data_IF_854864871118
#
_entry.id   IF_854864871118
#
_cell.length_a   1.000
_cell.length_b   1.000
_cell.length_c   1.000
_cell.angle_alpha   90.00
_cell.angle_beta   90.00
_cell.angle_gamma   90.00
#
_symmetry.space_group_name_H-M   'P 1'
#
loop_
_entity.id
_entity.type
_entity.pdbx_description
1 polymer ?
#
# COMPACT_ATOMS: atom_id res chain seq x y z
N UNK A 1 33.46 -54.95 38.23
CA UNK A 1 32.41 -55.18 38.38
C UNK A 1 31.86 -55.72 39.89
N UNK A 2 31.45 -54.33 40.31
CA UNK A 2 30.70 -54.32 41.32
C UNK A 2 29.78 -54.97 41.80
N UNK A 3 29.55 -55.11 42.73
CA UNK A 3 28.52 -55.46 43.81
C UNK A 3 27.79 -55.15 45.21
N UNK A 4 26.68 -54.94 45.34
CA UNK A 4 26.09 -54.58 46.63
C UNK A 4 25.77 -53.22 47.16
N UNK A 5 24.42 -53.14 47.31
CA UNK A 5 23.65 -52.42 49.15
C UNK A 5 23.25 -51.39 49.36
N UNK A 6 22.60 -50.49 49.70
CA UNK A 6 21.40 -51.58 50.60
C UNK A 6 20.41 -50.49 51.12
N UNK A 7 19.30 -50.74 51.52
CA UNK A 7 18.69 -50.52 52.69
C UNK A 7 17.92 -49.07 52.75
N UNK A 8 16.40 -48.84 53.20
CA UNK A 8 15.45 -48.23 53.17
C UNK A 8 15.55 -47.47 54.24
N UNK A 9 15.37 -46.26 54.60
CA UNK A 9 14.11 -45.36 55.81
C UNK A 9 13.43 -44.12 55.60
N UNK A 10 12.16 -44.19 55.66
CA UNK A 10 11.41 -44.06 56.10
C UNK A 10 11.24 -42.95 56.88
N UNK A 11 9.76 -41.84 56.93
CA UNK A 11 9.20 -41.51 58.10
C UNK A 11 8.02 -40.54 57.75
N UNK A 12 7.12 -40.86 58.44
CA UNK A 12 5.19 -40.15 58.75
C UNK A 12 4.96 -39.48 57.43
N UNK A 13 3.53 -40.30 57.70
CA UNK A 13 2.59 -39.22 57.40
C UNK A 13 1.78 -38.65 58.54
N UNK A 14 1.38 -37.30 58.19
CA UNK A 14 0.28 -36.90 59.17
C UNK A 14 -0.78 -36.66 58.28
N UNK A 15 -1.79 -37.29 58.70
CA UNK A 15 -3.26 -37.08 58.23
C UNK A 15 -3.53 -35.69 59.34
N UNK A 16 -4.09 -34.53 57.93
CA UNK A 16 -5.10 -33.63 58.24
C UNK A 16 -5.97 -33.50 56.95
N UNK A 17 -7.48 -34.62 57.54
CA UNK A 17 -8.51 -34.02 56.70
C UNK A 17 -8.96 -32.29 56.73
N UNK A 18 -9.69 -32.03 55.43
CA UNK A 18 -10.75 -31.39 55.44
C UNK A 18 -10.92 -30.25 54.30
N UNK A 19 -11.70 -30.00 53.48
CA UNK A 19 -12.29 -28.72 52.76
C UNK A 19 -11.86 -29.15 51.18
N UNK A 20 -12.46 -29.76 50.87
CA UNK A 20 -12.46 -29.73 49.06
C UNK A 20 -13.30 -28.18 48.82
N UNK A 21 -12.48 -27.40 48.15
CA UNK A 21 -13.47 -26.34 47.05
C UNK A 21 -13.30 -26.71 45.86
N UNK A 22 -14.51 -26.79 45.06
CA UNK A 22 -14.97 -26.29 43.79
C UNK A 22 -13.85 -26.10 42.41
N UNK A 23 -14.18 -26.74 41.60
CA UNK A 23 -13.60 -26.50 39.90
C UNK A 23 -13.43 -25.51 39.58
N UNK A 24 -12.34 -25.13 39.62
CA UNK A 24 -12.19 -23.79 38.85
C UNK A 24 -12.42 -23.88 37.25
N UNK A 25 -13.13 -23.52 36.34
CA UNK A 25 -13.52 -23.53 34.95
C UNK A 25 -12.07 -22.91 34.04
N UNK A 26 -12.60 -22.88 32.92
CA UNK A 26 -11.66 -22.46 32.24
C UNK A 26 -11.20 -21.29 31.88
N UNK A 27 -9.97 -20.89 31.63
CA UNK A 27 -9.87 -19.59 31.96
C UNK A 27 -9.91 -19.04 30.20
N UNK A 28 -10.63 -17.72 30.57
CA UNK A 28 -10.74 -17.33 28.93
C UNK A 28 -9.89 -16.64 28.64
N UNK A 29 -9.48 -17.03 26.83
CA UNK A 29 -8.62 -16.82 26.11
C UNK A 29 -8.39 -15.24 26.14
N UNK A 30 -7.54 -14.83 25.76
CA UNK A 30 -7.03 -12.90 25.59
C UNK A 30 -8.21 -12.33 24.50
N UNK A 31 -9.22 -11.78 24.67
CA UNK A 31 -9.84 -10.56 24.61
C UNK A 31 -9.55 -10.42 23.26
N UNK A 32 -9.87 -10.67 21.81
CA UNK A 32 -9.09 -10.05 20.41
C UNK A 32 -9.63 -8.50 20.67
N UNK A 33 -8.86 -7.79 20.39
CA UNK A 33 -8.61 -6.40 20.50
C UNK A 33 -9.77 -5.33 19.86
N UNK A 34 -10.70 -5.67 20.33
CA UNK A 34 -12.41 -4.79 20.40
C UNK A 34 -11.47 -3.72 19.73
N UNK A 35 -12.19 -2.96 18.65
CA UNK A 35 -12.05 -1.87 17.80
C UNK A 35 -12.28 -0.91 18.57
N UNK A 36 -11.50 0.16 19.60
CA UNK A 36 -11.77 1.04 19.99
C UNK A 36 -11.53 1.86 18.65
N UNK A 37 -13.44 2.37 18.86
CA UNK A 37 -13.35 3.92 18.24
C UNK A 37 -12.15 4.90 17.72
N UNK A 38 -11.78 4.79 16.41
CA UNK A 38 -10.74 5.95 16.32
C UNK A 38 -10.43 7.17 17.15
N UNK A 39 -9.99 7.47 18.14
CA UNK A 39 -9.88 8.84 18.83
C UNK A 39 -9.99 10.08 17.70
N UNK A 40 -10.61 10.91 17.63
CA UNK A 40 -10.93 11.87 16.27
C UNK A 40 -9.69 12.42 17.05
N UNK A 41 -8.91 12.73 16.14
CA UNK A 41 -7.81 13.25 16.16
C UNK A 41 -7.75 14.65 15.69
N UNK A 42 -7.96 15.94 16.51
CA UNK A 42 -8.36 16.85 16.28
C UNK A 42 -7.62 17.53 15.23
N UNK A 43 -7.95 18.56 14.06
CA UNK A 43 -7.42 18.89 13.05
C UNK A 43 -6.52 19.87 13.32
N UNK A 44 -5.31 19.41 12.73
CA UNK A 44 -4.28 20.93 12.92
C UNK A 44 -4.59 22.13 11.96
N UNK A 45 -5.16 21.35 10.91
CA UNK A 45 -5.48 22.59 9.42
C UNK A 45 -7.11 22.00 8.93
N UNK A 46 -7.76 22.93 8.96
CA UNK A 46 -9.32 23.19 7.87
C UNK A 46 -9.09 23.62 6.66
N UNK A 47 -9.35 22.54 5.24
CA UNK A 47 -9.19 23.19 3.99
C UNK A 47 -11.25 23.80 4.11
N UNK A 48 -11.13 25.01 3.96
CA UNK A 48 -12.61 24.84 3.66
C UNK A 48 -12.73 26.31 5.02
N UNK A 49 -14.18 26.27 4.24
CA UNK A 49 -14.86 26.99 5.25
C UNK A 49 -16.43 27.22 5.11
N UNK A 50 -16.84 26.03 5.11
CA UNK A 50 -18.24 25.41 5.13
C UNK A 50 -18.74 25.19 3.48
N UNK A 51 -18.32 25.92 2.61
CA UNK A 51 -18.67 25.57 1.11
C UNK A 51 -18.36 24.93 0.18
N UNK A 52 -18.64 24.52 -1.06
CA UNK A 52 -17.71 23.76 -1.95
C UNK A 52 -16.91 24.70 -2.89
N UNK A 53 -17.00 26.11 -3.18
CA UNK A 53 -16.52 27.02 -3.29
C UNK A 53 -14.93 27.15 -2.77
N UNK A 54 -15.25 27.43 -1.16
CA UNK A 54 -13.79 26.99 -0.36
C UNK A 54 -12.51 26.32 -0.40
N UNK A 55 -12.98 25.09 -0.82
CA UNK A 55 -12.56 24.13 -0.47
C UNK A 55 -11.54 24.24 -1.90
N UNK A 56 -10.34 24.55 -2.44
CA UNK A 56 -9.77 25.12 -3.34
C UNK A 56 -8.29 24.41 -3.47
N UNK A 57 -8.07 24.01 -4.86
CA UNK A 57 -6.56 23.23 -4.86
C UNK A 57 -5.48 24.28 -4.20
N UNK A 58 -5.57 25.18 -4.22
CA UNK A 58 -4.60 26.18 -2.96
C UNK A 58 -4.12 25.93 -1.90
N UNK A 59 -5.20 25.67 -1.32
CA UNK A 59 -5.58 25.60 0.20
C UNK A 59 -5.39 23.65 0.49
N UNK A 60 -5.32 23.43 -0.46
CA UNK A 60 -4.74 21.88 -0.02
C UNK A 60 -3.18 21.77 -0.41
N UNK A 61 -2.94 22.60 -1.10
CA UNK A 61 -1.40 22.55 -1.83
C UNK A 61 -1.08 22.92 0.07
N UNK A 62 -1.03 23.90 0.43
CA UNK A 62 -0.78 25.00 1.78
C UNK A 62 -0.80 24.12 2.24
N UNK A 63 -2.10 23.71 2.89
CA UNK A 63 -2.21 22.11 3.81
C UNK A 63 -1.02 21.38 3.80
N UNK A 64 -1.36 20.37 2.65
CA UNK A 64 -0.12 19.32 2.74
C UNK A 64 1.44 20.19 3.35
N UNK A 65 1.53 21.10 2.77
CA UNK A 65 3.27 21.62 2.47
C UNK A 65 3.21 22.20 4.34
N UNK A 66 1.90 22.48 4.80
CA UNK A 66 2.23 22.98 6.18
C UNK A 66 2.28 21.17 7.26
N UNK A 67 1.73 20.37 6.83
CA UNK A 67 2.09 18.99 7.64
C UNK A 67 0.71 18.54 8.42
N UNK A 68 0.71 17.84 9.11
CA UNK A 68 -0.51 17.35 10.87
C UNK A 68 -1.20 17.36 9.78
N UNK A 69 -2.57 17.27 10.86
CA UNK A 69 -3.86 16.55 10.53
C UNK A 69 -4.51 17.15 9.85
N UNK A 70 -5.15 17.30 8.66
CA UNK A 70 -5.62 17.74 7.53
C UNK A 70 -7.07 17.25 7.55
N UNK A 71 -8.08 18.23 8.01
CA UNK A 71 -9.44 17.85 7.69
C UNK A 71 -10.12 19.05 6.67
N UNK A 72 -11.26 18.58 6.21
CA UNK A 72 -11.86 19.62 5.05
C UNK A 72 -13.36 20.01 5.84
N UNK A 73 -13.44 21.07 5.10
CA UNK A 73 -14.78 21.89 5.57
C UNK A 73 -15.69 22.21 4.45
N UNK A 74 -16.35 21.75 3.50
CA UNK A 74 -16.80 21.83 2.04
C UNK A 74 -17.74 22.18 1.84
N UNK A 75 -18.71 21.59 2.78
CA UNK A 75 -19.98 21.67 2.69
C UNK A 75 -20.30 20.35 3.29
N UNK A 76 -21.96 19.79 3.43
CA UNK A 76 -22.97 18.84 3.78
C UNK A 76 -22.44 17.61 2.17
N UNK A 77 -22.47 18.01 1.05
CA UNK A 77 -22.79 17.69 -0.09
C UNK A 77 -21.00 17.18 -0.34
N UNK A 78 -20.95 15.94 -1.17
CA UNK A 78 -19.51 15.92 -2.07
C UNK A 78 -18.78 16.31 -3.12
N UNK A 79 -17.64 17.10 -2.54
CA UNK A 79 -17.02 17.94 -3.57
C UNK A 79 -15.59 17.30 -4.20
N UNK A 80 -15.75 17.75 -5.74
CA UNK A 80 -14.47 17.21 -6.35
C UNK A 80 -13.28 19.02 -6.04
N UNK A 81 -12.56 18.61 -5.82
CA UNK A 81 -11.17 19.61 -5.94
C UNK A 81 -10.35 19.82 -6.74
N UNK A 82 -10.47 20.14 -8.06
CA UNK A 82 -9.58 20.05 -9.30
C UNK A 82 -7.87 20.61 -8.78
N UNK A 83 -7.39 20.46 -8.93
CA UNK A 83 -5.91 20.31 -8.32
C UNK A 83 -5.37 20.82 -9.38
N UNK A 84 -4.78 22.26 -9.33
CA UNK A 84 -4.53 23.16 -10.52
C UNK A 84 -2.59 22.64 -10.31
N UNK A 85 -1.92 22.28 -8.69
CA UNK A 85 -0.62 22.19 -8.62
C UNK A 85 -0.62 20.73 -7.62
N UNK A 86 0.16 19.75 -8.06
CA UNK A 86 0.50 18.98 -7.39
C UNK A 86 0.87 19.26 -5.67
N UNK A 87 0.37 18.77 -4.79
CA UNK A 87 0.16 19.02 -3.38
C UNK A 87 1.88 17.78 -3.02
N UNK A 88 2.87 18.45 -2.42
CA UNK A 88 4.31 17.72 -1.93
C UNK A 88 4.17 18.12 -0.34
N UNK A 89 4.64 16.73 0.34
CA UNK A 89 4.86 17.01 1.25
C UNK A 89 6.51 17.66 1.10
N UNK A 90 6.67 18.44 2.50
CA UNK A 90 7.86 19.04 2.86
C UNK A 90 8.62 18.15 3.92
N UNK A 91 9.97 17.60 3.78
CA UNK A 91 10.26 16.84 3.94
C UNK A 91 10.62 15.99 5.39
N UNK A 92 10.92 17.70 6.48
CA UNK A 92 10.98 17.51 7.81
C UNK A 92 9.64 17.85 8.59
N UNK A 93 8.47 17.52 7.85
CA UNK A 93 7.21 16.70 8.69
C UNK A 93 6.88 15.63 8.78
N UNK A 94 6.51 15.63 10.69
CA UNK A 94 6.91 14.05 11.40
C UNK A 94 5.71 13.61 10.65
N UNK A 95 4.45 14.33 10.34
CA UNK A 95 3.02 13.33 9.85
C UNK A 95 2.33 14.39 8.66
N UNK A 96 1.71 13.90 7.83
CA UNK A 96 1.03 14.64 7.33
C UNK A 96 -0.41 13.67 6.46
N UNK A 97 -1.84 14.26 7.34
CA UNK A 97 -2.57 12.74 7.31
C UNK A 97 -3.77 13.90 6.49
N UNK A 98 -4.39 13.18 5.74
CA UNK A 98 -5.62 13.64 4.49
C UNK A 98 -6.61 13.00 5.21
N UNK A 99 -7.56 13.62 5.81
CA UNK A 99 -9.14 13.48 5.80
C UNK A 99 -10.35 14.07 5.41
N UNK A 100 -10.71 13.16 4.55
CA UNK A 100 -12.02 13.84 3.22
C UNK A 100 -12.91 13.78 3.86
N UNK A 101 -13.20 12.46 5.19
CA UNK A 101 -14.56 12.22 5.70
C UNK A 101 -15.21 11.46 4.78
N UNK A 102 -14.75 11.16 3.76
CA UNK A 102 -15.50 10.26 2.77
C UNK A 102 -16.10 11.50 1.92
N UNK A 103 -16.17 12.46 1.62
CA UNK A 103 -16.73 13.47 0.63
C UNK A 103 -15.87 14.01 -0.47
N UNK A 104 -14.88 14.49 0.10
CA UNK A 104 -14.11 14.97 -0.71
C UNK A 104 -13.29 13.91 -1.88
N UNK A 105 -12.71 14.07 -3.55
CA UNK A 105 -12.53 14.15 -3.78
C UNK A 105 -11.36 14.71 -4.54
N UNK A 106 -10.04 14.60 -4.84
CA UNK A 106 -8.74 15.53 -5.18
C UNK A 106 -8.68 14.84 -6.76
N UNK A 107 -9.25 16.03 -7.55
CA UNK A 107 -8.97 15.48 -8.88
C UNK A 107 -7.60 16.10 -9.87
N UNK A 108 -6.99 15.21 -10.47
CA UNK A 108 -5.62 15.47 -11.13
C UNK A 108 -5.86 15.96 -12.28
N UNK A 109 -6.81 15.90 -13.06
CA UNK A 109 -7.76 16.79 -14.50
C UNK A 109 -6.89 15.72 -15.62
N UNK A 110 -6.00 14.77 -15.41
CA UNK A 110 -5.99 13.60 -16.37
C UNK A 110 -4.17 14.78 -16.71
N UNK A 111 -3.91 15.52 -15.76
CA UNK A 111 -2.94 16.73 -16.07
C UNK A 111 -1.54 16.22 -15.53
N UNK A 112 -1.92 15.94 -14.00
CA UNK A 112 -0.51 15.88 -13.39
C UNK A 112 -0.61 14.80 -12.05
N UNK A 113 0.31 14.70 -10.97
CA UNK A 113 0.32 14.02 -10.33
C UNK A 113 -0.62 14.48 -9.03
N UNK A 114 -0.87 13.95 -7.96
CA UNK A 114 -2.19 14.93 -6.99
C UNK A 114 -1.25 14.76 -5.93
N UNK A 115 -0.97 13.72 -4.98
CA UNK A 115 0.05 14.04 -4.14
C UNK A 115 1.40 13.54 -4.19
N UNK A 116 2.64 14.42 -3.68
CA UNK A 116 4.00 13.65 -3.65
C UNK A 116 4.57 13.63 -2.51
N UNK A 117 5.36 12.66 -2.21
CA UNK A 117 6.20 12.65 -1.15
C UNK A 117 7.66 12.17 -1.60
N UNK A 118 9.17 12.58 -1.73
CA UNK A 118 9.96 12.21 -1.82
C UNK A 118 11.05 12.74 -1.12
N UNK A 119 11.26 11.51 0.18
CA UNK A 119 12.59 12.67 0.94
C UNK A 119 14.14 13.01 0.62
N UNK A 120 14.01 12.11 -0.67
CA UNK A 120 15.49 12.74 -1.41
C UNK A 120 15.51 14.02 -2.45
N UNK A 121 13.97 14.19 -2.34
CA UNK A 121 14.09 15.57 -3.20
C UNK A 121 14.35 16.58 -2.04
N UNK A 122 15.48 17.19 -2.69
CA UNK A 122 16.15 18.43 -1.90
C UNK A 122 15.09 19.62 -2.04
N UNK A 123 14.87 19.89 -3.30
CA UNK A 123 13.37 20.81 -3.63
C UNK A 123 12.18 21.13 -2.23
N UNK A 124 12.38 19.78 -1.80
CA UNK A 124 11.17 19.74 -0.23
C UNK A 124 12.00 19.87 0.58
N UNK A 125 12.81 20.19 0.89
CA UNK A 125 14.32 20.48 1.78
C UNK A 125 15.31 19.06 2.26
N UNK A 126 15.98 18.74 2.12
CA UNK A 126 17.07 18.41 2.15
C UNK A 126 16.95 17.61 4.12
N UNK A 127 17.26 16.78 4.40
CA UNK A 127 17.10 16.30 5.92
C UNK A 127 18.26 15.76 6.15
N UNK A 128 18.81 14.56 5.46
CA UNK A 128 20.02 13.66 5.54
C UNK A 128 20.63 13.00 4.30
N UNK A 129 21.78 11.81 4.65
CA UNK A 129 21.98 11.49 3.10
C UNK A 129 21.87 10.68 3.36
N UNK A 130 21.11 9.86 4.17
CA UNK A 130 20.47 8.84 4.24
C UNK A 130 18.73 8.84 4.00
N UNK A 131 18.42 9.90 2.94
CA UNK A 131 16.93 10.27 2.48
C UNK A 131 16.07 9.23 2.33
N UNK A 132 16.76 8.24 1.80
CA UNK A 132 15.79 6.89 1.46
C UNK A 132 15.24 6.42 2.69
N UNK A 133 15.52 6.21 4.01
CA UNK A 133 15.12 5.31 4.90
C UNK A 133 14.60 6.35 6.11
N UNK A 134 13.88 7.13 5.99
CA UNK A 134 13.22 7.77 7.20
C UNK A 134 11.99 7.40 7.98
N UNK A 135 11.79 7.51 9.14
CA UNK A 135 10.64 7.18 9.96
C UNK A 135 9.49 7.90 9.51
N UNK A 136 10.26 10.02 9.40
CA UNK A 136 9.27 10.65 8.48
C UNK A 136 9.90 11.35 7.82
N UNK A 137 8.68 12.08 6.78
CA UNK A 137 7.30 12.13 6.87
C UNK A 137 6.40 10.71 6.70
N UNK A 138 5.46 10.81 7.80
CA UNK A 138 4.36 9.86 7.58
C UNK A 138 3.37 10.92 6.91
N UNK A 139 2.89 9.69 5.54
CA UNK A 139 2.20 10.57 4.61
C UNK A 139 0.87 9.23 4.99
N UNK A 140 -0.18 9.96 5.56
CA UNK A 140 -1.57 8.98 5.57
C UNK A 140 -2.85 9.52 4.65
N UNK A 141 -3.31 9.14 3.69
CA UNK A 141 -4.48 9.48 3.35
C UNK A 141 -5.60 8.29 3.83
N UNK A 142 -6.61 8.76 4.40
CA UNK A 142 -8.08 7.93 4.43
C UNK A 142 -9.09 8.66 4.11
N UNK A 143 -10.15 8.13 3.81
CA UNK A 143 -11.71 8.59 3.59
C UNK A 143 -11.53 9.28 2.71
N UNK A 144 -10.67 9.33 1.49
CA UNK A 144 -10.42 10.15 0.21
C UNK A 144 -10.82 9.47 -0.92
N UNK A 145 -11.43 10.49 -2.14
CA UNK A 145 -11.14 9.75 -3.47
C UNK A 145 -10.08 10.65 -4.32
N UNK A 146 -9.16 9.88 -4.94
CA UNK A 146 -8.02 10.50 -5.73
C UNK A 146 -8.36 10.19 -7.44
N UNK A 147 -8.65 10.72 -7.83
CA UNK A 147 -9.17 10.81 -9.16
C UNK A 147 -8.30 11.42 -10.56
N UNK A 148 -8.61 10.81 -11.42
CA UNK A 148 -7.23 11.35 -12.97
C UNK A 148 -6.05 12.31 -12.60
N UNK A 149 -5.29 11.17 -11.99
CA UNK A 149 -4.23 11.61 -11.29
C UNK A 149 -3.42 11.23 -12.50
N UNK A 150 -2.33 12.07 -13.13
CA UNK A 150 -1.71 11.52 -14.31
C UNK A 150 0.22 11.71 -14.00
N UNK A 151 1.03 10.89 -14.06
CA UNK A 151 2.35 10.98 -14.11
C UNK A 151 2.81 10.77 -15.73
N UNK A 152 2.57 10.84 -16.67
CA UNK A 152 2.76 10.49 -17.87
C UNK A 152 3.54 11.65 -18.69
N UNK A 153 3.74 12.74 -17.84
CA UNK A 153 4.68 13.92 -18.02
C UNK A 153 6.27 14.11 -17.34
N UNK A 154 6.12 13.40 -16.39
CA UNK A 154 7.10 13.27 -15.30
C UNK A 154 8.09 12.32 -15.86
N UNK A 155 9.41 12.85 -15.98
CA UNK A 155 10.23 12.07 -16.55
C UNK A 155 10.58 10.11 -16.19
N UNK A 156 10.89 9.77 -17.12
CA UNK A 156 11.00 8.04 -17.14
C UNK A 156 13.07 7.78 -17.11
N UNK A 157 13.21 7.06 -15.61
CA UNK A 157 13.91 6.62 -15.77
C UNK A 157 15.29 7.66 -15.24
N UNK A 158 14.55 8.70 -14.25
CA UNK A 158 14.76 10.00 -13.44
C UNK A 158 15.66 8.58 -12.35
N UNK A 159 16.42 9.06 -11.67
CA UNK A 159 16.93 8.61 -9.86
C UNK A 159 15.85 9.09 -8.68
N UNK A 160 14.95 9.63 -9.01
CA UNK A 160 13.77 9.91 -8.18
C UNK A 160 12.46 8.69 -8.70
N UNK A 161 12.92 8.06 -9.58
CA UNK A 161 11.90 7.48 -9.92
C UNK A 161 10.56 7.55 -10.53
N UNK A 162 10.34 8.69 -11.03
CA UNK A 162 9.56 9.14 -12.62
C UNK A 162 8.72 8.49 -13.04
N UNK A 163 8.02 9.26 -13.85
CA UNK A 163 6.98 8.20 -14.67
C UNK A 163 5.90 7.57 -14.34
N UNK A 164 5.57 7.12 -13.01
CA UNK A 164 4.62 6.75 -12.07
C UNK A 164 4.36 7.30 -11.20
N UNK A 165 2.84 6.90 -10.16
CA UNK A 165 2.76 7.22 -9.52
C UNK A 165 1.33 8.24 -9.50
N UNK A 166 0.53 8.21 -10.68
CA UNK A 166 -0.20 9.33 -10.87
C UNK A 166 -1.49 9.98 -10.09
N UNK A 167 -1.81 9.56 -8.91
CA UNK A 167 -2.32 10.01 -7.85
C UNK A 167 -1.33 10.46 -6.76
N UNK A 168 -0.53 9.22 -6.09
CA UNK A 168 0.20 9.28 -5.17
C UNK A 168 2.04 8.86 -5.76
N UNK A 169 2.89 9.40 -5.41
CA UNK A 169 4.30 8.87 -5.41
C UNK A 169 4.61 9.06 -4.13
N UNK A 170 5.71 8.24 -3.32
CA UNK A 170 5.83 7.99 -1.97
C UNK A 170 7.32 7.39 -2.21
N UNK A 171 8.45 7.81 -1.94
CA UNK A 171 9.53 7.82 -1.47
C UNK A 171 10.75 8.00 0.03
N UNK A 172 11.01 7.05 0.18
CA UNK A 172 11.80 7.08 2.11
C UNK A 172 11.27 7.58 3.24
N UNK A 173 10.23 7.75 3.08
CA UNK A 173 9.20 8.16 4.16
C UNK A 173 8.34 7.10 4.19
N UNK A 174 7.42 7.11 5.21
CA UNK A 174 5.99 6.20 4.95
C UNK A 174 4.57 6.79 4.43
N UNK A 175 4.22 5.54 3.91
CA UNK A 175 3.19 6.06 3.28
C UNK A 175 1.84 4.95 4.14
N UNK A 176 0.26 5.36 3.83
CA UNK A 176 -0.57 4.60 4.79
C UNK A 176 -1.78 5.24 3.97
N UNK A 177 -2.80 4.19 3.63
CA UNK A 177 -4.03 4.30 2.77
C UNK A 177 -5.00 3.48 2.95
N UNK A 178 -6.53 4.09 3.64
CA UNK A 178 -7.54 3.75 4.64
C UNK A 178 -8.87 4.09 4.27
N UNK A 179 -9.73 3.22 3.54
CA UNK A 179 -10.69 3.95 3.43
C UNK A 179 -10.78 4.84 2.57
N UNK A 180 -10.21 4.65 1.30
CA UNK A 180 -10.00 5.60 0.18
C UNK A 180 -10.20 4.74 -1.26
N UNK A 181 -10.35 5.98 -2.07
CA UNK A 181 -11.29 5.34 -3.85
C UNK A 181 -9.71 6.10 -5.00
N UNK A 182 -9.19 5.02 -5.56
CA UNK A 182 -8.38 5.92 -6.99
C UNK A 182 -9.10 5.45 -8.29
N UNK A 183 -9.57 6.27 -8.80
CA UNK A 183 -10.12 6.32 -10.07
C UNK A 183 -9.90 6.88 -11.53
N UNK A 184 -9.35 5.89 -12.28
CA UNK A 184 -9.01 6.15 -13.45
C UNK A 184 -7.78 7.10 -13.27
N UNK A 185 -6.82 7.01 -12.63
CA UNK A 185 -5.22 7.20 -12.60
C UNK A 185 -4.55 6.86 -13.58
N UNK A 186 -3.77 7.50 -14.27
CA UNK A 186 -2.49 7.33 -14.99
C UNK A 186 -1.25 7.82 -15.02
N UNK A 187 0.05 6.71 -15.94
CA UNK A 187 1.21 6.73 -15.74
C UNK A 187 1.88 6.95 -17.04
N UNK A 188 3.22 6.86 -17.26
CA UNK A 188 3.84 6.86 -18.77
C UNK A 188 3.46 5.32 -18.89
N UNK A 189 2.92 5.47 -20.34
CA UNK A 189 2.73 4.40 -21.05
C UNK A 189 3.38 2.66 -21.35
N UNK A 190 4.99 3.35 -21.54
CA UNK A 190 5.84 2.30 -21.56
C UNK A 190 7.13 2.45 -20.35
N UNK A 191 7.80 1.90 -20.62
CA UNK A 191 9.39 1.68 -19.74
C UNK A 191 9.07 0.40 -18.51
N UNK A 192 10.58 -0.36 -17.95
CA UNK A 192 11.07 -1.49 -17.09
C UNK A 192 10.77 -0.36 -16.03
N UNK A 193 10.05 -1.40 -14.79
CA UNK A 193 10.08 -0.66 -13.55
C UNK A 193 9.19 0.81 -13.50
N UNK A 194 8.58 0.81 -14.49
CA UNK A 194 7.64 2.16 -14.28
C UNK A 194 5.83 1.80 -14.37
N UNK A 195 5.29 1.56 -13.30
CA UNK A 195 4.54 1.51 -12.37
C UNK A 195 3.43 2.19 -11.90
N UNK A 196 2.10 1.97 -11.04
CA UNK A 196 1.56 2.04 -10.35
C UNK A 196 0.73 3.61 -10.83
N UNK A 197 -0.18 3.35 -11.59
CA UNK A 197 -1.37 4.77 -12.29
C UNK A 197 -2.13 5.47 -11.42
N UNK A 198 -2.46 4.62 -10.05
CA UNK A 198 -2.82 5.31 -8.59
C UNK A 198 -1.05 5.70 -7.87
N UNK A 199 -0.24 4.50 -7.19
CA UNK A 199 0.48 4.48 -6.32
C UNK A 199 1.58 4.27 -6.70
N UNK A 200 2.66 4.82 -6.60
CA UNK A 200 4.13 4.25 -7.06
C UNK A 200 4.85 4.50 -5.54
N UNK A 201 5.77 3.39 -4.50
CA UNK A 201 6.05 3.33 -4.01
C UNK A 201 8.01 3.25 -3.89
N UNK A 202 8.31 3.90 -3.15
CA UNK A 202 10.00 3.36 -3.40
C UNK A 202 10.37 3.24 -1.69
N UNK A 203 11.35 2.63 -1.29
CA UNK A 203 12.20 2.43 0.11
C UNK A 203 11.58 2.98 1.28
N UNK A 204 10.37 2.29 1.78
CA UNK A 204 9.56 2.47 2.77
C UNK A 204 10.54 2.42 3.97
N UNK A 205 10.42 3.09 5.14
CA UNK A 205 11.44 2.85 6.33
C UNK A 205 11.06 1.59 6.59
N UNK A 206 12.61 1.16 7.14
CA UNK A 206 12.82 -0.19 7.85
C UNK A 206 12.63 -0.83 6.75
N UNK A 207 11.65 -1.26 5.79
CA UNK A 207 11.05 -2.22 5.31
C UNK A 207 9.90 -2.39 5.24
N UNK A 208 9.41 -2.04 6.43
CA UNK A 208 8.23 -2.01 6.49
C UNK A 208 7.15 -1.85 5.47
N UNK A 209 5.78 -2.70 5.44
CA UNK A 209 4.78 -3.08 4.35
C UNK A 209 3.94 -1.50 4.35
N UNK A 210 3.77 -1.16 3.37
CA UNK A 210 2.73 -0.01 2.98
C UNK A 210 1.52 -0.63 3.38
N UNK A 211 0.59 -0.20 4.32
CA UNK A 211 -0.45 -0.85 4.78
C UNK A 211 -1.67 -0.02 3.83
N UNK A 212 -2.61 -0.77 3.07
CA UNK A 212 -3.89 -0.04 2.37
C UNK A 212 -5.33 -1.30 3.17
N UNK A 213 -5.96 -0.65 3.31
CA UNK A 213 -7.43 -0.69 3.83
C UNK A 213 -8.14 -0.67 3.58
N UNK A 214 -9.34 -1.03 3.55
CA UNK A 214 -10.68 -1.15 2.56
C UNK A 214 -10.52 -0.11 1.33
N UNK A 215 -9.98 -0.14 0.87
CA UNK A 215 -9.47 0.93 -0.23
C UNK A 215 -10.23 0.43 -1.74
N UNK A 216 -10.26 1.47 -2.52
CA UNK A 216 -10.74 0.67 -3.94
C UNK A 216 -9.52 1.22 -5.20
N UNK A 217 -9.30 0.31 -6.22
CA UNK A 217 -8.45 0.96 -7.04
C UNK A 217 -9.17 0.41 -8.55
N UNK A 218 -9.73 1.51 -9.33
CA UNK A 218 -10.50 1.04 -10.39
C UNK A 218 -9.78 1.82 -11.99
N UNK A 219 -9.80 1.16 -12.78
CA UNK A 219 -10.03 1.55 -14.24
C UNK A 219 -8.13 2.44 -14.32
N UNK A 220 -6.95 1.93 -13.54
CA UNK A 220 -5.79 2.64 -13.74
C UNK A 220 -5.32 2.13 -15.24
N UNK A 221 -4.25 2.99 -15.74
CA UNK A 221 -3.13 2.45 -16.80
C UNK A 221 -2.39 2.74 -16.67
N UNK A 222 -1.30 2.36 -16.99
CA UNK A 222 0.40 2.26 -16.87
C UNK A 222 1.00 1.06 -17.36
N UNK A 223 2.59 1.78 -17.72
CA UNK A 223 3.38 0.89 -18.72
C UNK A 223 3.20 -1.14 -17.70
N UNK A 224 3.61 -0.79 -16.14
CA UNK A 224 3.32 -1.87 -15.18
C UNK A 224 2.13 -1.89 -14.26
N UNK A 225 1.90 -2.20 -13.04
CA UNK A 225 1.17 -1.85 -11.97
C UNK A 225 0.24 -0.77 -11.77
N UNK A 226 -0.91 -1.49 -12.55
CA UNK A 226 -1.48 0.07 -12.86
C UNK A 226 -2.32 0.37 -11.47
N UNK A 227 -2.68 -0.32 -10.72
CA UNK A 227 -3.15 0.22 -9.07
C UNK A 227 -2.18 0.68 -8.52
N UNK A 228 -1.33 -0.49 -8.06
CA UNK A 228 0.07 0.14 -6.93
C UNK A 228 1.63 -0.57 -7.67
N UNK A 229 2.28 -0.11 -7.58
CA UNK A 229 3.93 -0.75 -8.00
C UNK A 229 4.51 -0.09 -6.88
N UNK A 230 5.44 -1.01 -6.65
CA UNK A 230 6.73 -0.71 -5.58
C UNK A 230 7.65 -1.26 -6.42
N UNK A 231 9.18 -0.46 -6.07
CA UNK A 231 10.59 -1.07 -6.52
C UNK A 231 11.29 -1.64 -4.86
N UNK A 232 11.38 -2.40 -4.06
CA UNK A 232 11.88 -2.53 -2.94
C UNK A 232 11.08 -2.49 -1.77
N UNK A 233 10.01 -2.77 -2.09
CA UNK A 233 8.60 -1.73 -0.82
C UNK A 233 7.55 -3.47 -0.86
N UNK A 234 7.21 -3.80 0.47
CA UNK A 234 6.39 -4.40 0.67
C UNK A 234 5.22 -4.17 1.00
N UNK A 235 4.07 -4.76 0.56
CA UNK A 235 2.56 -4.03 0.82
C UNK A 235 2.15 -5.16 1.87
N UNK A 236 0.85 -4.37 2.37
CA UNK A 236 -0.30 -5.15 3.50
C UNK A 236 -1.53 -4.73 2.88
N UNK A 237 -2.32 -5.72 1.82
CA UNK A 237 -3.14 -4.82 1.55
C UNK A 237 -4.54 -6.19 1.97
N UNK A 238 -5.21 -5.49 2.89
CA UNK A 238 -6.72 -6.20 3.22
C UNK A 238 -7.70 -5.17 3.28
N UNK A 239 -9.50 -6.19 2.69
CA UNK A 239 -10.19 -5.79 2.40
C UNK A 239 -10.47 -5.30 0.92
N UNK A 240 -9.79 -5.32 0.46
CA UNK A 240 -9.47 -3.82 -0.61
C UNK A 240 -9.61 -4.79 -2.06
N UNK A 241 -10.72 -3.79 -2.97
CA UNK A 241 -11.16 -4.17 -4.20
C UNK A 241 -10.08 -3.22 -5.41
N UNK A 242 -9.71 -4.21 -6.46
CA UNK A 242 -9.11 -3.65 -7.43
C UNK A 242 -9.69 -4.57 -8.64
N UNK A 243 -10.47 -3.18 -9.87
CA UNK A 243 -10.88 -3.63 -10.88
C UNK A 243 -10.77 -2.60 -12.26
N UNK A 244 -10.44 -3.63 -13.04
CA UNK A 244 -10.64 -3.15 -14.94
C UNK A 244 -9.20 -2.03 -14.86
N UNK A 245 -8.09 -2.30 -13.94
CA UNK A 245 -6.57 -1.68 -13.89
C UNK A 245 -6.05 -2.36 -15.18
N UNK A 246 -5.08 -1.93 -16.01
CA UNK A 246 -4.52 -2.38 -17.30
C UNK A 246 -3.00 -1.65 -17.48
N UNK A 247 -2.01 -2.57 -17.43
CA UNK A 247 -1.02 -2.67 -17.75
C UNK A 247 -0.74 -2.61 -19.24
N UNK A 248 -0.10 -1.76 -19.67
CA UNK A 248 -0.41 -1.18 -21.32
C UNK A 248 1.30 -1.08 -21.54
N UNK A 249 2.00 -1.21 -20.97
CA UNK A 249 3.53 -1.32 -21.72
C UNK A 249 3.61 -3.08 -22.71
N UNK A 250 4.55 -3.08 -22.82
CA UNK A 250 4.85 -4.13 -24.05
C UNK A 250 6.43 -4.00 -23.61
N UNK A 251 6.88 -5.41 -23.90
CA UNK A 251 8.51 -5.66 -23.73
C UNK A 251 9.06 -6.88 -22.71
N UNK A 252 8.16 -6.58 -21.26
CA UNK A 252 8.55 -7.10 -19.99
C UNK A 252 9.42 -6.29 -18.89
N UNK A 253 9.75 -6.97 -18.04
CA UNK A 253 10.63 -6.04 -16.93
C UNK A 253 12.11 -7.59 -17.11
N UNK A 254 13.46 -7.72 -17.29
CA UNK A 254 14.35 -6.33 -18.36
C UNK A 254 13.03 -6.07 -19.74
N UNK A 255 13.41 -5.19 -20.38
CA UNK A 255 12.93 -4.79 -21.60
C UNK A 255 13.77 -5.71 -22.63
N UNK A 256 12.61 -6.75 -23.05
CA UNK A 256 12.91 -7.59 -24.49
C UNK A 256 13.75 -6.67 -25.12
N UNK A 257 14.70 -6.85 -26.31
CA UNK A 257 15.50 -6.32 -27.22
C UNK A 257 14.32 -5.98 -28.36
N UNK A 258 14.77 -4.80 -28.84
CA UNK A 258 13.36 -3.62 -29.44
C UNK A 258 12.50 -3.28 -29.03
N UNK A 259 12.34 -3.39 -27.37
CA UNK A 259 10.75 -2.98 -27.04
C UNK A 259 11.08 -2.18 -25.79
N UNK A 260 9.96 -1.06 -25.67
CA UNK A 260 10.49 0.45 -24.73
C UNK A 260 9.82 -0.55 -22.84
N UNK A 261 9.82 -1.91 -22.86
CA UNK A 261 9.63 -2.43 -21.48
C UNK A 261 8.30 -2.30 -20.91
N UNK A 262 8.11 -2.92 -20.11
CA UNK A 262 6.46 -3.01 -18.93
C UNK A 262 5.87 -3.53 -19.76
N UNK A 263 4.47 -3.73 -19.06
CA UNK A 263 3.47 -4.49 -19.58
C UNK A 263 2.91 -6.12 -18.27
N UNK A 264 3.80 -5.77 -17.53
CA UNK A 264 3.01 -6.50 -16.18
C UNK A 264 2.50 -6.40 -14.88
N UNK A 265 1.94 -6.97 -14.30
CA UNK A 265 1.10 -6.71 -13.08
C UNK A 265 0.16 -5.71 -13.65
N UNK A 266 -1.27 -6.55 -13.77
CA UNK A 266 -2.42 -5.47 -14.15
C UNK A 266 -3.47 -4.70 -13.01
N UNK A 267 -3.16 -5.15 -11.94
CA UNK A 267 -3.15 -4.58 -11.15
C UNK A 267 -2.54 -3.79 -10.06
N UNK A 268 -1.30 -4.63 -9.33
CA UNK A 268 -0.07 -4.52 -8.98
C UNK A 268 1.36 -5.51 -9.20
N UNK A 269 2.17 -4.61 -9.59
CA UNK A 269 3.77 -4.72 -9.41
C UNK A 269 4.70 -4.72 -8.56
N UNK A 270 5.43 -5.69 -8.27
CA UNK A 270 6.52 -5.60 -7.27
C UNK A 270 8.05 -6.42 -7.63
N UNK A 271 8.92 -5.63 -7.61
CA UNK A 271 9.87 -5.69 -7.76
C UNK A 271 11.15 -5.71 -6.64
N UNK A 272 12.16 -6.36 -6.12
CA UNK A 272 13.14 -5.90 -5.52
C UNK A 272 13.68 -7.00 -4.77
N UNK A 273 14.18 -7.42 -3.49
CA UNK A 273 14.71 -8.55 -3.12
C UNK A 273 14.24 -9.22 -2.20
N UNK A 274 14.47 -9.07 -0.98
CA UNK A 274 13.68 -8.98 0.38
C UNK A 274 12.16 -8.15 0.61
N UNK A 275 10.97 -8.27 -0.35
CA UNK A 275 9.93 -7.72 -0.68
C UNK A 275 8.77 -8.96 -0.28
N UNK A 276 7.58 -8.31 0.45
CA UNK A 276 6.29 -9.45 0.99
C UNK A 276 5.10 -9.05 0.13
N UNK A 277 4.41 -9.64 -0.43
CA UNK A 277 3.03 -9.12 -0.17
C UNK A 277 1.86 -10.33 0.23
N UNK A 278 1.35 -9.31 1.14
CA UNK A 278 0.14 -9.71 2.00
C UNK A 278 -1.50 -9.28 1.59
N UNK A 279 -2.47 -10.45 1.14
CA UNK A 279 -3.27 -9.47 0.63
C UNK A 279 -4.35 -10.56 1.27
N UNK A 280 -5.34 -9.98 1.65
CA UNK A 280 -6.43 -10.54 2.56
C UNK A 280 -7.61 -10.18 2.31
N UNK A 281 -8.78 -10.84 2.33
CA UNK A 281 -10.31 -10.64 2.46
C UNK A 281 -10.30 -9.19 1.45
N UNK A 282 -9.84 -9.82 0.45
CA UNK A 282 -9.68 -8.43 -0.99
C UNK A 282 -9.99 -9.37 -2.25
N UNK A 283 -10.19 -8.45 -3.76
CA UNK A 283 -11.38 -8.86 -4.98
C UNK A 283 -10.41 -8.10 -5.50
N UNK A 284 -9.78 -8.83 -6.59
CA UNK A 284 -9.19 -8.29 -7.77
C UNK A 284 -9.62 -9.02 -8.88
N UNK A 285 -10.21 -7.93 -9.78
CA UNK A 285 -11.25 -8.15 -10.76
C UNK A 285 -11.01 -7.82 -12.12
N UNK A 286 -10.93 -8.57 -13.54
CA UNK A 286 -10.73 -7.78 -14.36
C UNK A 286 -9.55 -7.30 -14.83
N UNK A 287 -8.62 -6.94 -14.48
CA UNK A 287 -7.66 -6.34 -14.49
C UNK A 287 -6.80 -7.08 -15.30
N UNK A 288 -5.73 -6.46 -16.44
CA UNK A 288 -5.02 -7.11 -17.50
C UNK A 288 -4.13 -6.63 -17.26
N UNK A 289 -3.07 -7.60 -17.92
CA UNK A 289 -1.63 -7.23 -18.43
C UNK A 289 -1.30 -7.84 -19.83
N UNK A 290 -0.49 -7.02 -20.48
CA UNK A 290 -0.16 -7.36 -21.64
C UNK A 290 0.91 -8.46 -21.78
N UNK A 291 1.87 -8.77 -20.57
CA UNK A 291 3.41 -9.25 -20.14
C UNK A 291 2.67 -10.11 -19.27
N UNK A 292 3.18 -9.89 -18.12
CA UNK A 292 3.38 -11.00 -17.14
C UNK A 292 2.53 -10.36 -16.01
N UNK A 293 1.22 -11.62 -15.57
CA UNK A 293 0.50 -11.21 -14.44
C UNK A 293 -0.63 -10.36 -14.46
N UNK A 294 -1.87 -10.49 -14.74
CA UNK A 294 -3.50 -9.66 -15.13
C UNK A 294 -3.41 -8.38 -13.43
N UNK A 295 -3.56 -9.56 -12.84
CA UNK A 295 -3.74 -9.57 -11.04
C UNK A 295 -2.36 -8.83 -10.85
N UNK A 296 -1.47 -9.91 -10.06
CA UNK A 296 -0.32 -9.42 -9.50
C UNK A 296 0.86 -9.65 -10.86
N UNK A 297 1.86 -9.14 -10.41
CA UNK A 297 3.34 -9.48 -10.70
C UNK A 297 4.38 -9.22 -10.07
N UNK A 298 5.26 -10.24 -9.18
CA UNK A 298 5.84 -9.95 -8.13
C UNK A 298 7.08 -11.02 -8.52
N UNK A 299 8.53 -10.30 -8.22
CA UNK A 299 9.47 -10.64 -8.65
C UNK A 299 10.37 -10.52 -7.32
N UNK A 300 11.02 -11.31 -6.63
CA UNK A 300 11.94 -10.97 -5.51
C UNK A 300 13.43 -11.63 -6.26
N UNK A 301 14.44 -11.10 -6.57
CA UNK A 301 16.03 -11.31 -7.36
C UNK A 301 16.51 -11.55 -6.55
N UNK A 302 16.48 -12.29 -5.50
CA UNK A 302 17.31 -12.77 -4.38
C UNK A 302 16.32 -14.24 -3.97
N UNK A 303 15.55 -13.99 -4.32
CA UNK A 303 14.71 -14.99 -4.24
C UNK A 303 14.28 -15.25 -2.66
N UNK A 304 14.17 -14.34 -1.81
CA UNK A 304 14.03 -13.86 -0.47
C UNK A 304 12.28 -13.70 -0.15
N UNK A 305 11.40 -13.10 -1.02
CA UNK A 305 10.57 -12.61 -0.85
C UNK A 305 9.78 -13.69 -1.10
N UNK A 306 7.99 -13.32 -0.61
CA UNK A 306 6.68 -13.90 -0.36
C UNK A 306 5.85 -13.34 -0.80
N UNK A 307 4.49 -14.38 -1.11
CA UNK A 307 3.42 -13.91 -1.53
C UNK A 307 2.22 -14.62 -0.69
N UNK A 308 1.34 -14.02 0.10
CA UNK A 308 0.62 -14.56 0.88
C UNK A 308 -1.22 -14.09 0.66
N UNK A 309 -1.58 -14.85 0.16
CA UNK A 309 -3.00 -14.34 -0.49
C UNK A 309 -4.04 -15.38 0.37
N UNK A 310 -5.33 -14.84 0.78
CA UNK A 310 -5.95 -15.13 1.81
C UNK A 310 -7.30 -14.55 2.05
N UNK A 311 -8.21 -15.80 1.76
CA UNK A 311 -9.60 -15.27 2.49
C UNK A 311 -10.04 -14.15 0.34
N UNK A 312 -9.38 -14.29 -0.40
CA UNK A 312 -9.33 -13.84 -1.50
C UNK A 312 -10.20 -14.12 -2.91
N UNK A 313 -10.29 -13.04 -3.24
CA UNK A 313 -11.11 -13.37 -5.04
C UNK A 313 -10.48 -12.36 -5.90
N UNK A 314 -9.46 -13.22 -6.78
CA UNK A 314 -8.88 -13.03 -7.94
C UNK A 314 -9.04 -13.51 -9.73
N UNK A 315 -10.35 -13.03 -9.78
CA UNK A 315 -10.87 -13.49 -11.06
C UNK A 315 -10.83 -12.70 -12.54
N UNK A 316 -11.05 -13.57 -13.22
CA UNK A 316 -10.97 -12.95 -14.71
C UNK A 316 -9.91 -11.51 -14.93
N UNK A 317 -8.50 -12.15 -14.62
CA UNK A 317 -7.45 -11.09 -14.62
C UNK A 317 -6.61 -12.22 -15.70
N UNK A 318 -6.49 -11.67 -16.84
CA UNK A 318 -6.15 -12.30 -18.20
C UNK A 318 -4.16 -11.42 -17.56
N UNK A 319 -3.78 -12.45 -18.23
CA UNK A 319 -2.10 -12.07 -18.35
C UNK A 319 -1.75 -12.43 -20.09
N UNK A 320 -1.87 -11.58 -20.72
CA UNK A 320 -1.54 -11.93 -22.24
C UNK A 320 -0.65 -12.40 -22.66
N UNK A 321 0.63 -12.59 -21.86
CA UNK A 321 2.01 -12.91 -22.53
C UNK A 321 2.86 -14.13 -21.36
N UNK A 322 2.38 -14.06 -19.95
CA UNK A 322 2.92 -15.16 -18.91
C UNK A 322 2.63 -15.02 -17.80
N UNK A 323 2.73 -15.81 -16.89
CA UNK A 323 2.17 -16.24 -15.38
C UNK A 323 2.40 -17.43 -15.03
N UNK A 324 2.75 -17.82 -13.47
CA UNK A 324 2.93 -19.07 -12.56
C UNK A 324 2.02 -19.48 -12.58
N UNK A 325 1.02 -18.94 -11.92
CA UNK A 325 -0.80 -19.62 -12.11
C UNK A 325 -1.87 -18.45 -12.87
N UNK A 326 -3.14 -18.54 -12.96
CA UNK A 326 -4.10 -17.60 -13.09
C UNK A 326 -3.50 -16.30 -12.53
N UNK A 327 -3.50 -15.24 -13.71
CA UNK A 327 -3.79 -13.72 -13.51
C UNK A 327 -1.98 -13.60 -12.41
N UNK A 328 -1.26 -14.39 -12.21
CA UNK A 328 -0.11 -14.07 -10.85
C UNK A 328 1.10 -14.66 -12.23
N UNK A 329 2.15 -13.68 -11.99
CA UNK A 329 3.75 -14.10 -12.01
C UNK A 329 4.23 -13.98 -10.78
N UNK A 330 4.48 -14.92 -10.51
CA UNK A 330 5.55 -15.02 -9.15
C UNK A 330 6.57 -15.35 -9.12
N UNK A 331 7.51 -14.42 -8.77
CA UNK A 331 9.39 -15.08 -8.36
C UNK A 331 9.91 -15.13 -6.64
N UNK A 332 10.41 -15.59 -6.31
CA UNK A 332 10.23 -15.68 -4.70
C UNK A 332 10.95 -17.16 -3.74
N UNK A 333 10.84 -16.53 -3.08
CA UNK A 333 11.12 -17.63 -1.68
C UNK A 333 9.85 -19.02 -1.61
N UNK A 334 8.83 -18.38 -1.53
CA UNK A 334 7.47 -18.94 -1.44
C UNK A 334 6.24 -18.17 -1.37
N UNK A 335 5.24 -19.43 -1.77
CA UNK A 335 3.67 -18.49 -2.25
C UNK A 335 2.66 -19.40 -1.37
N UNK A 336 1.65 -18.80 -0.70
CA UNK A 336 0.52 -19.21 0.14
C UNK A 336 -0.41 -18.77 -0.37
N UNK A 337 -1.64 -19.82 -0.83
CA UNK A 337 -3.28 -19.32 -1.18
C UNK A 337 -3.64 -20.29 -0.23
N UNK A 338 -4.67 -19.72 0.84
CA UNK A 338 -6.13 -20.32 1.57
C UNK A 338 -6.81 -19.46 1.47
N UNK A 339 -8.17 -20.04 1.25
CA UNK A 339 -9.64 -19.97 1.58
C UNK A 339 -9.50 -18.57 0.11
N UNK A 340 -8.89 -18.99 -1.00
CA UNK A 340 -9.41 -17.81 -1.36
C UNK A 340 -9.23 -18.74 -3.00
N UNK A 341 -9.70 -17.59 -3.78
CA UNK A 341 -10.25 -18.32 -5.09
C UNK A 341 -9.47 -17.31 -6.66
N UNK A 342 -8.71 -17.92 -7.32
CA UNK A 342 -7.75 -17.62 -8.42
C UNK A 342 -7.50 -18.09 -9.35
N UNK A 343 -8.29 -17.62 -10.35
CA UNK A 343 -9.20 -17.91 -11.44
C UNK A 343 -8.82 -16.81 -12.92
#
# INVERSE_FOLDING_TARGET
>A
MTRAGAVAAALVAAVVASAAPAAAGPSPAPEAARDAAPRVQRADTVVGTGTPASCTSRAVVRAVARGGVIAFDCGPDPVTIAMKRTAKVVNTSAKVVLDGGGTVTLDGRGQRRILYMNTCDRAQVWTTSHCNDQAEPLLVVKRMRLARGNASAEAVGSDEGGGGGGAIFARGGRLRIVDSHFVDNRCARTGPDVGGAAVRVFDQYADRPVVVRRSSFTGGRCSNGSALSSIGVSWRVTGSTFTGNRAVGRGANPARPGTPGGGSGGAIYMDGDDIHLVLEDSTLTGNRAREGGGAIFFVSNDRSGTLTIRGSELVDNPSDGFETIPGIFFLGAGRTVTDSVVR
#
